data_IF_898223458929
#
_entry.id   IF_898223458929
#
_cell.length_a   1.000
_cell.length_b   1.000
_cell.length_c   1.000
_cell.angle_alpha   90.00
_cell.angle_beta   90.00
_cell.angle_gamma   90.00
#
_symmetry.space_group_name_H-M   'P 1'
#
loop_
_entity.id
_entity.type
_entity.pdbx_description
1 polymer ?
#
# COMPACT_ATOMS: atom_id res chain seq x y z
N UNK A 1 17.21 -16.74 -15.27
CA UNK A 1 15.60 -16.51 -15.19
C UNK A 1 14.33 -17.31 -15.42
N UNK A 2 14.18 -17.96 -14.19
CA UNK A 2 12.52 -19.01 -14.77
C UNK A 2 11.71 -17.89 -14.89
N UNK A 3 11.12 -18.01 -15.95
CA UNK A 3 9.87 -17.42 -16.52
C UNK A 3 8.93 -18.17 -16.09
N UNK A 4 8.02 -17.97 -14.98
CA UNK A 4 7.13 -18.62 -14.17
C UNK A 4 6.30 -18.01 -15.48
N UNK A 5 5.01 -18.96 -15.71
CA UNK A 5 4.02 -19.08 -16.36
C UNK A 5 3.22 -18.07 -15.59
N UNK A 6 2.67 -16.66 -16.07
CA UNK A 6 1.82 -16.21 -15.38
C UNK A 6 0.18 -16.72 -15.40
N UNK A 7 -0.64 -17.36 -14.14
CA UNK A 7 -2.09 -17.52 -14.71
C UNK A 7 -2.78 -16.37 -15.63
N UNK A 8 -3.46 -16.91 -16.62
CA UNK A 8 -4.27 -16.53 -17.57
C UNK A 8 -5.26 -16.15 -16.82
N UNK A 9 -5.76 -14.96 -17.65
CA UNK A 9 -7.28 -14.48 -16.80
C UNK A 9 -8.26 -15.53 -17.36
N UNK A 10 -8.45 -16.95 -18.28
CA UNK A 10 -9.30 -18.04 -18.07
C UNK A 10 -9.23 -18.65 -16.47
N UNK A 11 -7.58 -19.00 -16.17
CA UNK A 11 -7.82 -19.92 -15.61
C UNK A 11 -7.85 -19.36 -13.95
N UNK A 12 -7.64 -17.38 -13.90
CA UNK A 12 -7.85 -17.04 -13.07
C UNK A 12 -9.47 -16.81 -12.66
N UNK A 13 -10.09 -16.75 -13.86
CA UNK A 13 -12.12 -16.79 -13.69
C UNK A 13 -12.47 -17.78 -13.67
N UNK A 14 -11.94 -19.39 -14.06
CA UNK A 14 -12.33 -20.57 -13.22
C UNK A 14 -11.95 -20.61 -11.83
N UNK A 15 -10.63 -20.57 -11.05
CA UNK A 15 -10.67 -20.91 -9.38
C UNK A 15 -11.28 -19.86 -9.15
N UNK A 16 -11.38 -18.72 -9.39
CA UNK A 16 -12.24 -17.20 -8.54
C UNK A 16 -13.64 -17.60 -8.30
N UNK A 17 -14.29 -18.26 -9.66
CA UNK A 17 -15.74 -18.80 -9.47
C UNK A 17 -16.00 -20.10 -8.53
N UNK A 18 -15.24 -20.65 -7.86
CA UNK A 18 -15.14 -21.43 -7.41
C UNK A 18 -15.28 -20.61 -5.67
N UNK A 19 -14.58 -19.57 -5.18
CA UNK A 19 -14.65 -19.12 -3.92
C UNK A 19 -15.60 -18.75 -3.41
N UNK A 20 -15.46 -18.92 -2.05
CA UNK A 20 -16.86 -17.46 -1.58
C UNK A 20 -16.74 -16.08 -1.20
N UNK A 21 -17.40 -15.49 -1.00
CA UNK A 21 -16.97 -13.74 -0.85
C UNK A 21 -16.05 -13.47 0.10
N UNK A 22 -15.30 -12.39 -0.68
CA UNK A 22 -13.74 -12.23 -0.06
C UNK A 22 -14.37 -10.84 1.06
N UNK A 23 -13.35 -10.61 1.79
CA UNK A 23 -13.49 -9.60 2.71
C UNK A 23 -12.80 -8.57 1.67
N UNK A 24 -11.83 -8.80 1.39
CA UNK A 24 -10.29 -7.91 0.71
C UNK A 24 -9.52 -8.80 -0.04
N UNK A 25 -9.10 -8.01 -1.07
CA UNK A 25 -8.20 -8.46 -1.78
C UNK A 25 -6.60 -7.75 -1.79
N UNK A 26 -5.62 -8.80 -2.10
CA UNK A 26 -4.52 -7.92 -2.20
C UNK A 26 -3.79 -8.58 -3.53
N UNK A 27 -3.73 -7.58 -4.53
CA UNK A 27 -3.11 -7.96 -5.92
C UNK A 27 -1.51 -7.27 -5.42
N UNK A 28 -0.58 -8.33 -5.51
CA UNK A 28 0.88 -7.66 -5.19
C UNK A 28 1.72 -8.71 -6.52
N UNK A 29 3.42 -8.36 -6.25
CA UNK A 29 3.91 -9.03 -6.66
C UNK A 29 5.19 -8.32 -6.85
N UNK A 30 6.23 -8.56 -7.81
CA UNK A 30 7.47 -7.82 -7.68
C UNK A 30 6.90 -6.03 -7.55
N UNK A 31 6.25 -6.12 -8.59
CA UNK A 31 5.75 -4.62 -9.05
C UNK A 31 4.31 -4.54 -9.82
N UNK A 32 3.11 -5.04 -9.24
CA UNK A 32 1.86 -5.48 -9.73
C UNK A 32 1.59 -4.88 -11.39
N UNK A 33 1.70 -3.06 -10.96
CA UNK A 33 1.15 -2.15 -12.37
C UNK A 33 2.41 -2.94 -13.74
N UNK A 34 3.37 -3.40 -13.69
CA UNK A 34 3.87 -3.87 -14.84
C UNK A 34 3.23 -5.26 -15.67
N UNK A 35 1.71 -6.13 -14.64
CA UNK A 35 1.27 -7.03 -15.08
C UNK A 35 -0.06 -6.08 -16.00
N UNK A 36 -0.01 -6.26 -17.27
CA UNK A 36 -0.50 -5.09 -18.58
C UNK A 36 -2.47 -5.71 -18.33
N UNK A 37 -2.82 -6.55 -17.15
CA UNK A 37 -4.29 -6.78 -17.41
C UNK A 37 -4.33 -7.00 -16.07
N UNK A 38 -3.96 -6.17 -15.23
CA UNK A 38 -4.43 -6.31 -13.78
C UNK A 38 -5.60 -6.17 -13.52
N UNK A 39 -6.14 -4.74 -13.85
CA UNK A 39 -7.60 -4.19 -13.80
C UNK A 39 -8.66 -5.55 -14.36
N UNK A 40 -8.71 -6.13 -15.34
CA UNK A 40 -9.35 -6.84 -15.47
C UNK A 40 -9.01 -7.93 -14.25
N UNK A 41 -8.13 -8.60 -13.63
CA UNK A 41 -7.94 -9.36 -12.46
C UNK A 41 -8.76 -8.65 -11.63
N UNK A 42 -8.94 -7.77 -11.48
CA UNK A 42 -9.27 -7.17 -10.23
C UNK A 42 -11.07 -6.98 -10.62
N UNK A 43 -11.39 -6.94 -11.54
CA UNK A 43 -12.87 -7.13 -12.23
C UNK A 43 -13.29 -8.23 -11.67
N UNK A 44 -12.58 -9.22 -12.30
CA UNK A 44 -13.17 -10.88 -12.49
C UNK A 44 -13.24 -11.17 -10.86
N UNK A 45 -11.94 -11.08 -9.83
CA UNK A 45 -12.25 -11.26 -8.20
C UNK A 45 -13.32 -10.32 -7.98
N UNK A 46 -13.86 -9.20 -8.65
CA UNK A 46 -15.03 -8.12 -7.99
C UNK A 46 -16.03 -9.12 -8.30
N UNK A 47 -16.16 -9.50 -9.62
CA UNK A 47 -17.30 -9.98 -9.89
C UNK A 47 -17.74 -11.53 -9.32
N UNK A 48 -16.48 -12.42 -9.10
CA UNK A 48 -17.21 -13.75 -8.89
C UNK A 48 -17.49 -13.68 -7.22
N UNK A 49 -16.20 -12.67 -6.68
CA UNK A 49 -16.27 -12.83 -5.23
C UNK A 49 -16.62 -11.70 -4.36
N UNK A 50 -17.25 -10.80 -5.06
CA UNK A 50 -17.87 -9.75 -4.62
C UNK A 50 -17.20 -9.06 -3.36
N UNK A 51 -15.65 -8.99 -3.59
CA UNK A 51 -14.86 -7.95 -2.91
C UNK A 51 -15.07 -7.00 -2.83
N UNK A 52 -15.14 -6.26 -1.51
CA UNK A 52 -15.36 -4.83 -1.01
C UNK A 52 -14.16 -3.80 -1.34
N UNK A 53 -13.00 -4.64 -0.86
CA UNK A 53 -11.61 -3.90 -0.71
C UNK A 53 -10.67 -4.72 -1.09
N UNK A 54 -10.14 -3.92 -2.37
CA UNK A 54 -8.90 -4.23 -2.86
C UNK A 54 -7.35 -3.18 -2.55
N UNK A 55 -6.53 -4.03 -1.86
CA UNK A 55 -5.11 -3.21 -1.80
C UNK A 55 -4.25 -3.45 -2.90
N UNK A 56 -3.28 -2.27 -3.18
CA UNK A 56 -2.56 -2.76 -4.37
C UNK A 56 -1.38 -2.14 -3.84
N UNK A 57 0.07 -2.66 -3.23
CA UNK A 57 1.43 -1.94 -2.89
C UNK A 57 2.11 -1.85 -4.36
N UNK A 58 2.81 -0.46 -4.53
CA UNK A 58 3.00 -0.51 -5.72
C UNK A 58 4.77 0.67 -5.30
N UNK A 59 5.39 0.55 -5.92
CA UNK A 59 6.72 1.33 -6.12
C UNK A 59 6.32 2.70 -6.42
N UNK A 60 5.20 2.87 -7.16
CA UNK A 60 4.96 4.51 -7.73
C UNK A 60 5.44 4.41 -8.82
N UNK A 61 6.27 3.91 -9.66
CA UNK A 61 7.30 4.26 -10.78
C UNK A 61 6.45 4.53 -12.10
N UNK A 62 4.88 3.78 -12.31
CA UNK A 62 5.00 3.65 -13.40
C UNK A 62 3.45 4.62 -13.54
N UNK A 63 3.30 5.65 -13.26
CA UNK A 63 2.32 6.09 -13.19
C UNK A 63 1.22 6.52 -14.51
N UNK A 64 1.81 6.12 -15.45
CA UNK A 64 0.75 6.20 -16.56
C UNK A 64 -0.02 5.09 -16.49
N UNK A 65 1.00 3.45 -16.54
CA UNK A 65 0.15 2.42 -15.96
C UNK A 65 -0.73 2.55 -15.07
N UNK A 66 -0.32 3.05 -14.09
CA UNK A 66 -1.23 3.25 -12.57
C UNK A 66 -2.47 4.35 -12.57
N UNK A 67 -2.42 4.53 -13.38
CA UNK A 67 -3.62 6.21 -14.03
C UNK A 67 -4.54 5.06 -14.66
N UNK A 68 -4.49 4.39 -16.30
CA UNK A 68 -5.30 3.40 -16.83
C UNK A 68 -5.92 2.88 -15.96
N UNK A 69 -4.97 1.78 -15.60
CA UNK A 69 -5.52 0.43 -14.79
C UNK A 69 -6.50 1.10 -13.24
N UNK A 70 -5.97 1.74 -12.72
CA UNK A 70 -6.93 2.65 -11.78
C UNK A 70 -8.65 3.13 -12.39
N UNK A 71 -8.53 3.61 -13.47
CA UNK A 71 -9.61 4.29 -13.81
C UNK A 71 -10.55 3.47 -13.91
N UNK A 72 -9.84 2.33 -14.66
CA UNK A 72 -10.53 1.00 -15.67
C UNK A 72 -11.04 -0.04 -14.33
N UNK A 73 -10.36 -0.16 -13.00
CA UNK A 73 -10.95 -0.50 -11.96
C UNK A 73 -12.17 -0.08 -11.26
N UNK A 74 -11.87 1.20 -11.02
CA UNK A 74 -13.07 2.38 -10.58
C UNK A 74 -13.93 2.25 -11.13
N UNK A 75 -14.00 2.12 -13.24
CA UNK A 75 -15.67 2.00 -13.62
C UNK A 75 -15.90 1.03 -13.32
N UNK A 76 -14.80 -0.24 -13.37
CA UNK A 76 -15.83 -1.75 -13.80
C UNK A 76 -16.24 -2.13 -12.49
N UNK A 77 -15.60 -1.57 -11.09
CA UNK A 77 -15.70 -2.14 -10.29
C UNK A 77 -16.55 -0.98 -9.07
N UNK A 78 -18.11 -0.85 -9.11
CA UNK A 78 -18.28 0.45 -8.58
C UNK A 78 -18.93 0.59 -6.97
N UNK A 79 -18.52 -1.06 -6.47
CA UNK A 79 -18.48 -0.63 -4.92
C UNK A 79 -17.63 -1.06 -4.37
N UNK A 80 -15.62 -1.31 -5.07
CA UNK A 80 -15.10 -1.40 -4.44
C UNK A 80 -14.58 0.59 -4.04
N UNK A 81 -13.68 -0.19 -2.51
CA UNK A 81 -12.91 0.81 -2.42
C UNK A 81 -11.39 0.75 -2.67
N UNK A 82 -10.97 1.23 -3.21
CA UNK A 82 -9.40 0.75 -3.51
C UNK A 82 -8.07 1.34 -2.45
N UNK A 83 -7.86 0.87 -1.84
CA UNK A 83 -6.60 1.25 -1.06
C UNK A 83 -4.80 0.61 -1.74
N UNK A 84 -4.66 2.10 -2.53
CA UNK A 84 -3.45 2.06 -3.21
C UNK A 84 -2.44 2.69 -2.51
N UNK A 85 -1.37 1.64 -2.24
CA UNK A 85 -0.17 2.20 -1.82
C UNK A 85 1.12 2.42 -1.99
N UNK A 86 1.41 3.20 -1.75
CA UNK A 86 2.84 3.53 -1.83
C UNK A 86 4.36 3.27 -1.17
N UNK A 87 4.99 2.41 -1.55
CA UNK A 87 6.47 2.00 -1.10
C UNK A 87 7.14 3.27 -0.72
N UNK A 88 7.46 3.87 0.54
CA UNK A 88 8.51 4.83 0.90
C UNK A 88 9.51 4.38 1.79
N UNK A 89 10.38 4.08 1.77
CA UNK A 89 11.10 3.96 3.02
C UNK A 89 12.33 4.30 3.68
N UNK A 90 12.32 5.91 3.33
CA UNK A 90 13.29 7.20 3.44
C UNK A 90 12.83 8.42 2.90
N UNK A 91 13.56 9.41 3.19
CA UNK A 91 13.26 10.72 2.19
C UNK A 91 14.48 10.82 1.30
N UNK A 92 14.25 11.44 0.28
CA UNK A 92 15.02 11.65 -1.16
C UNK A 92 15.83 10.44 -1.26
N UNK A 93 17.13 10.95 -1.36
CA UNK A 93 18.44 9.95 -1.59
C UNK A 93 18.39 8.85 -1.10
N UNK A 94 18.23 9.02 0.85
CA UNK A 94 18.40 7.70 1.47
C UNK A 94 17.27 6.91 1.08
N UNK A 95 16.08 6.89 0.18
CA UNK A 95 14.97 6.16 -0.11
C UNK A 95 15.82 5.47 -1.48
N UNK A 96 16.00 6.36 -2.15
CA UNK A 96 16.74 5.25 -3.57
C UNK A 96 18.04 4.82 -3.23
N UNK A 97 18.80 5.04 -2.12
CA UNK A 97 19.51 3.89 -1.72
C UNK A 97 19.38 2.82 -1.13
N UNK A 98 17.84 2.77 -0.11
CA UNK A 98 17.35 1.94 0.21
C UNK A 98 16.95 0.66 -0.93
N UNK A 99 16.26 1.33 -2.06
CA UNK A 99 15.74 0.78 -2.74
C UNK A 99 16.52 0.55 -4.14
N UNK A 100 18.00 0.27 -3.79
CA UNK A 100 18.97 -0.13 -4.70
C UNK A 100 18.81 -0.96 -5.92
N UNK A 101 18.78 -0.27 -6.72
CA UNK A 101 18.83 -1.10 -8.28
C UNK A 101 17.74 -0.89 -9.14
N UNK A 102 16.11 -0.19 -8.76
CA UNK A 102 15.46 -0.14 -9.61
C UNK A 102 15.50 1.53 -10.17
N UNK A 103 15.57 2.62 -9.69
CA UNK A 103 16.09 3.87 -10.61
C UNK A 103 16.56 4.72 -9.89
N UNK A 104 17.73 5.43 -10.19
CA UNK A 104 17.63 7.02 -9.50
C UNK A 104 16.71 8.11 -9.44
N UNK A 105 16.17 8.73 -8.65
CA UNK A 105 15.30 9.41 -8.08
C UNK A 105 13.73 8.84 -8.41
N UNK A 106 13.98 7.72 -7.93
CA UNK A 106 12.89 7.07 -7.42
C UNK A 106 11.32 7.55 -6.32
N UNK A 107 12.51 8.08 -5.22
CA UNK A 107 11.66 8.89 -4.24
C UNK A 107 10.50 9.78 -5.08
N UNK A 108 11.27 10.94 -5.99
CA UNK A 108 10.54 12.36 -6.89
C UNK A 108 9.41 11.55 -7.48
N UNK A 109 9.73 10.41 -8.56
CA UNK A 109 8.88 9.24 -9.22
C UNK A 109 7.38 9.22 -7.65
N UNK A 110 7.95 8.63 -7.10
CA UNK A 110 6.66 8.27 -6.19
C UNK A 110 5.78 9.32 -5.29
N UNK A 111 6.43 10.44 -5.22
CA UNK A 111 6.03 11.44 -4.68
C UNK A 111 5.35 12.15 -5.96
N UNK A 112 5.29 12.51 -6.88
CA UNK A 112 5.05 12.61 -8.42
C UNK A 112 3.53 11.88 -8.46
N UNK A 113 3.52 10.51 -8.38
CA UNK A 113 2.47 9.45 -8.90
C UNK A 113 1.83 9.69 -7.44
N UNK A 114 2.03 10.12 -6.41
CA UNK A 114 1.03 10.23 -5.29
C UNK A 114 0.36 11.66 -5.49
N UNK A 115 1.00 12.46 -5.81
CA UNK A 115 0.11 14.18 -6.52
C UNK A 115 -0.89 13.75 -7.16
N UNK A 116 -0.47 12.97 -8.36
CA UNK A 116 -1.92 12.17 -9.69
C UNK A 116 -2.71 12.01 -8.92
N UNK A 117 -2.45 10.65 -7.75
CA UNK A 117 -2.92 9.82 -7.15
C UNK A 117 -4.21 10.26 -6.44
N UNK A 118 -3.60 11.40 -6.06
CA UNK A 118 -4.97 12.63 -5.40
C UNK A 118 -5.70 12.81 -5.82
N UNK A 119 -5.25 13.77 -7.10
CA UNK A 119 -6.52 13.95 -8.17
C UNK A 119 -7.55 12.54 -8.62
N UNK A 120 -7.21 11.64 -8.79
CA UNK A 120 -7.77 10.41 -9.26
C UNK A 120 -8.88 10.05 -7.86
N UNK A 121 -7.95 10.33 -6.45
CA UNK A 121 -9.23 9.91 -5.27
C UNK A 121 -10.09 10.94 -5.06
N UNK A 122 -10.12 12.37 -5.84
CA UNK A 122 -11.30 13.65 -5.65
C UNK A 122 -12.10 12.94 -6.30
N UNK A 123 -11.74 12.53 -7.77
CA UNK A 123 -12.36 12.16 -8.53
C UNK A 123 -13.34 10.73 -8.39
N UNK A 124 -13.04 9.85 -8.31
CA UNK A 124 -13.75 8.75 -7.87
C UNK A 124 -14.18 8.66 -6.63
N UNK A 125 -13.46 9.20 -5.80
CA UNK A 125 -13.90 9.58 -3.92
C UNK A 125 -14.00 8.10 -3.16
N UNK A 126 -13.16 6.85 -3.91
CA UNK A 126 -13.42 5.29 -2.90
C UNK A 126 -12.08 4.95 -3.31
N UNK A 127 -10.98 5.83 -3.14
CA UNK A 127 -9.61 5.57 -3.42
C UNK A 127 -8.85 6.18 -2.14
N UNK A 128 -8.31 4.97 -1.83
CA UNK A 128 -7.36 5.86 -0.19
C UNK A 128 -5.84 5.92 -0.47
N UNK A 129 -5.14 6.60 -0.58
CA UNK A 129 -3.77 6.89 -0.91
C UNK A 129 -2.93 6.45 0.35
N UNK A 130 -2.94 5.06 0.67
CA UNK A 130 -1.52 5.02 1.58
C UNK A 130 0.01 4.87 1.32
N UNK A 131 0.70 4.80 2.71
CA UNK A 131 2.27 4.60 2.17
C UNK A 131 2.38 3.40 2.99
N UNK A 132 3.34 2.55 2.42
CA UNK A 132 4.18 1.52 2.99
C UNK A 132 5.35 2.13 3.26
N UNK A 133 6.07 2.01 4.60
CA UNK A 133 7.72 1.86 4.65
C UNK A 133 8.03 0.47 5.57
N UNK A 134 8.48 0.12 4.92
CA UNK A 134 9.64 -1.40 5.77
C UNK A 134 10.16 -1.23 6.79
N UNK A 135 10.36 -1.04 7.98
CA UNK A 135 11.62 -0.55 9.11
C UNK A 135 12.41 -1.91 8.96
N UNK A 136 13.71 -1.40 8.73
CA UNK A 136 14.80 -2.01 8.19
C UNK A 136 16.10 -1.05 9.78
N UNK A 137 16.87 -2.24 9.29
CA UNK A 137 18.13 -1.54 10.01
C UNK A 137 18.80 -0.25 9.77
N UNK A 138 18.80 -0.06 8.15
CA UNK A 138 18.66 1.36 7.40
C UNK A 138 18.35 2.74 7.87
N UNK A 139 16.81 2.39 8.00
CA UNK A 139 16.51 3.58 8.37
C UNK A 139 15.10 3.44 9.80
N UNK A 140 15.99 2.76 10.78
CA UNK A 140 15.61 2.40 11.74
C UNK A 140 15.78 4.02 12.88
N UNK A 141 16.82 4.09 12.64
CA UNK A 141 17.39 5.40 13.48
C UNK A 141 16.17 6.35 13.29
N UNK A 142 15.99 6.91 11.79
CA UNK A 142 15.67 7.95 10.99
C UNK A 142 13.84 7.84 10.75
N UNK A 143 13.33 7.15 11.66
CA UNK A 143 12.03 6.31 11.00
C UNK A 143 11.02 7.47 11.40
N UNK A 144 11.09 7.63 12.49
CA UNK A 144 10.10 9.34 13.26
C UNK A 144 10.22 10.22 11.74
N UNK A 145 11.52 11.10 11.44
CA UNK A 145 11.62 11.74 10.71
C UNK A 145 11.19 11.72 9.44
N UNK A 146 11.48 10.43 8.61
CA UNK A 146 10.77 9.70 7.32
C UNK A 146 9.19 9.87 7.37
N UNK A 147 8.36 9.41 8.75
CA UNK A 147 7.20 9.26 8.70
C UNK A 147 6.81 11.13 8.99
N UNK A 148 7.06 12.02 9.64
CA UNK A 148 6.65 13.04 9.30
C UNK A 148 7.47 14.15 8.27
N UNK A 149 8.34 13.44 7.54
CA UNK A 149 8.55 14.27 6.26
C UNK A 149 7.76 13.57 4.99
N UNK A 150 7.07 12.72 4.88
CA UNK A 150 6.10 11.58 4.00
C UNK A 150 4.85 12.50 4.54
N UNK A 151 4.47 12.34 5.89
CA UNK A 151 3.27 12.90 5.87
C UNK A 151 2.98 14.58 5.52
N UNK A 152 4.42 15.34 5.98
CA UNK A 152 3.92 16.97 5.03
C UNK A 152 3.99 17.40 4.23
N UNK A 153 5.50 16.42 3.28
CA UNK A 153 4.89 16.45 2.20
C UNK A 153 3.70 16.16 0.73
N UNK A 154 3.38 15.00 1.50
CA UNK A 154 2.04 14.21 0.93
C UNK A 154 0.78 14.07 1.09
N UNK A 155 0.84 14.04 2.64
CA UNK A 155 -0.63 13.85 3.15
C UNK A 155 -1.28 12.70 3.32
N UNK A 156 -0.52 11.80 3.22
CA UNK A 156 -1.37 10.45 2.94
C UNK A 156 -2.60 10.27 3.99
N UNK A 157 -2.92 9.39 3.46
CA UNK A 157 -4.72 8.75 4.22
C UNK A 157 -4.48 8.09 5.63
N UNK A 158 -2.93 7.56 5.27
CA UNK A 158 -2.50 6.39 6.03
C UNK A 158 -1.03 5.87 6.07
N UNK A 159 0.05 5.64 7.09
CA UNK A 159 1.04 5.09 6.54
C UNK A 159 1.17 4.15 7.13
N UNK A 160 1.41 2.90 6.86
CA UNK A 160 1.66 1.56 7.49
C UNK A 160 3.28 1.47 7.85
N UNK A 161 4.19 0.78 8.84
CA UNK A 161 5.12 0.84 9.18
C UNK A 161 5.44 -0.76 9.28
N UNK A 162 5.38 -1.63 8.27
CA UNK A 162 6.32 -2.81 8.12
C UNK A 162 7.42 -3.37 8.75
N UNK A 163 7.57 -4.17 9.46
CA UNK A 163 8.86 -5.37 9.87
C UNK A 163 9.43 -6.07 8.73
N UNK A 164 10.43 -5.92 8.22
CA UNK A 164 11.25 -6.04 6.94
C UNK A 164 11.33 -8.17 7.69
N UNK A 165 10.84 -8.78 6.03
CA UNK A 165 10.42 -10.27 6.30
C UNK A 165 11.34 -10.96 5.75
N UNK A 166 11.24 -12.11 5.56
CA UNK A 166 11.90 -13.63 4.90
C UNK A 166 13.16 -13.51 4.75
N UNK A 167 13.62 -13.51 3.94
CA UNK A 167 15.57 -13.75 3.58
C UNK A 167 15.74 -12.47 2.79
N UNK A 168 15.80 -11.92 3.83
CA UNK A 168 16.34 -10.49 2.68
C UNK A 168 18.04 -10.31 2.04
N UNK A 169 18.22 -9.50 1.11
CA UNK A 169 18.98 -9.90 0.00
C UNK A 169 20.58 -9.55 1.48
N UNK A 170 20.67 -8.44 2.30
CA UNK A 170 20.78 -8.01 2.89
C UNK A 170 21.02 -8.66 4.73
N UNK A 171 21.77 -9.54 5.30
CA UNK A 171 20.99 -10.06 6.57
C UNK A 171 21.14 -9.45 7.65
N UNK A 172 22.35 -8.47 7.68
CA UNK A 172 21.81 -7.11 8.55
C UNK A 172 20.99 -6.16 8.47
N UNK A 173 19.84 -6.39 7.96
CA UNK A 173 18.44 -5.50 7.83
C UNK A 173 17.81 -5.78 8.89
N UNK A 174 18.22 -7.34 9.62
CA UNK A 174 17.18 -8.12 10.65
C UNK A 174 17.48 -7.61 11.93
N UNK A 175 18.89 -7.02 11.99
CA UNK A 175 19.20 -5.84 13.35
C UNK A 175 18.26 -5.15 13.88
N UNK A 176 17.33 -5.59 14.13
CA UNK A 176 15.93 -4.38 14.13
C UNK A 176 15.75 -3.90 16.15
N UNK A 177 15.83 -2.63 16.36
CA UNK A 177 15.42 -2.54 17.42
C UNK A 177 14.04 -2.03 17.72
N UNK A 178 13.55 -3.15 18.22
CA UNK A 178 12.12 -2.57 18.78
C UNK A 178 11.45 -1.65 19.24
N UNK A 179 12.56 -1.23 20.31
CA UNK A 179 11.61 -0.07 21.15
C UNK A 179 11.79 1.05 19.80
N UNK A 180 12.69 1.33 18.78
CA UNK A 180 12.30 2.77 17.97
C UNK A 180 11.08 1.73 17.11
N UNK A 181 10.99 0.90 16.56
CA UNK A 181 9.79 0.23 16.37
C UNK A 181 8.45 0.68 17.34
N UNK A 182 8.38 0.34 18.13
CA UNK A 182 6.88 1.10 18.91
C UNK A 182 6.67 2.59 19.22
N UNK A 183 8.04 3.37 18.48
CA UNK A 183 8.00 4.67 18.92
C UNK A 183 7.47 5.00 18.09
N UNK A 184 7.70 4.71 16.73
CA UNK A 184 7.50 4.82 15.74
C UNK A 184 5.72 4.53 15.14
N UNK A 185 5.64 3.81 15.41
CA UNK A 185 3.89 3.15 15.35
C UNK A 185 3.40 3.82 16.21
N UNK A 186 3.56 4.24 17.59
CA UNK A 186 2.60 5.28 18.63
C UNK A 186 3.37 6.61 18.04
N UNK A 187 4.14 7.30 17.18
CA UNK A 187 4.29 8.63 16.42
C UNK A 187 3.64 8.43 15.44
N UNK A 188 2.72 7.52 14.74
CA UNK A 188 2.22 7.76 13.62
C UNK A 188 1.23 7.44 13.68
N UNK A 189 1.03 6.90 15.00
CA UNK A 189 -0.72 6.96 15.94
C UNK A 189 -1.35 8.20 15.90
N UNK A 190 -0.23 8.79 17.32
CA UNK A 190 -0.53 9.91 17.18
C UNK A 190 -0.49 11.36 16.09
N UNK A 191 0.03 10.83 14.87
CA UNK A 191 -0.27 12.12 13.75
C UNK A 191 -1.70 11.93 12.77
N UNK A 192 -2.11 10.68 13.06
CA UNK A 192 -3.32 10.01 12.70
C UNK A 192 -4.75 10.47 13.23
N UNK A 193 -4.56 9.71 14.53
CA UNK A 193 -5.64 9.62 15.58
C UNK A 193 -6.06 10.94 16.33
N UNK A 194 -4.74 11.59 16.79
CA UNK A 194 -5.14 13.12 17.28
C UNK A 194 -5.74 14.58 16.17
N UNK A 195 -6.21 14.34 15.35
CA UNK A 195 -7.16 14.95 13.97
C UNK A 195 -8.46 14.31 14.59
N UNK A 196 -9.34 14.91 14.59
CA UNK A 196 -10.41 14.43 14.59
C UNK A 196 -10.82 14.12 13.04
N UNK A 197 -11.04 12.92 12.78
CA UNK A 197 -10.89 13.25 11.21
C UNK A 197 -12.17 13.44 10.26
N UNK A 198 -12.15 14.04 9.02
CA UNK A 198 -13.79 15.06 9.43
C UNK A 198 -13.76 14.14 8.37
N UNK A 199 -13.41 12.96 7.82
CA UNK A 199 -14.26 11.93 6.44
C UNK A 199 -14.61 10.83 6.99
N UNK A 200 -14.51 10.61 8.40
CA UNK A 200 -15.21 9.07 9.47
C UNK A 200 -16.60 9.12 9.60
N UNK A 201 -17.00 10.38 9.03
CA UNK A 201 -18.68 10.63 9.45
C UNK A 201 -19.15 9.44 7.98
N UNK A 202 -18.85 9.23 6.78
CA UNK A 202 -19.59 8.54 5.63
C UNK A 202 -18.85 7.15 5.86
N UNK A 203 -18.09 6.56 6.80
CA UNK A 203 -17.17 5.49 6.93
C UNK A 203 -18.35 4.36 8.04
N UNK A 204 -19.37 4.28 8.33
CA UNK A 204 -20.11 3.41 9.44
C UNK A 204 -19.44 2.10 9.46
N UNK A 205 -19.23 1.31 8.07
CA UNK A 205 -18.30 0.22 8.08
C UNK A 205 -17.08 -0.55 8.67
N UNK A 206 -16.33 0.81 8.94
CA UNK A 206 -14.88 1.15 8.86
C UNK A 206 -14.27 1.02 10.62
N UNK A 207 -15.27 1.09 10.93
CA UNK A 207 -15.19 0.74 12.91
C UNK A 207 -14.69 -0.53 13.50
N UNK A 208 -15.02 -1.63 12.89
CA UNK A 208 -14.24 -2.76 12.79
C UNK A 208 -12.90 -3.07 12.08
N UNK A 209 -12.44 -2.03 11.16
CA UNK A 209 -11.12 -2.25 10.10
C UNK A 209 -10.04 -1.82 11.20
N UNK A 210 -10.98 -0.18 11.69
CA UNK A 210 -9.99 0.50 12.49
C UNK A 210 -9.64 0.08 14.07
N UNK A 211 -10.32 -0.83 14.48
CA UNK A 211 -10.42 -1.49 15.74
C UNK A 211 -9.84 -2.93 15.69
N UNK A 212 -9.75 -3.57 14.47
CA UNK A 212 -8.96 -4.39 13.86
C UNK A 212 -7.59 -4.48 13.74
N UNK A 213 -7.03 -3.46 13.40
CA UNK A 213 -6.05 -2.59 13.55
C UNK A 213 -5.01 -2.15 14.74
N UNK A 214 -6.15 -1.90 15.68
CA UNK A 214 -5.82 -1.24 16.73
C UNK A 214 -5.05 -2.38 17.66
N UNK A 215 -6.31 -3.63 17.22
CA UNK A 215 -6.25 -4.83 18.04
C UNK A 215 -5.05 -5.49 17.98
N UNK A 216 -4.72 -5.47 15.89
CA UNK A 216 -3.46 -6.35 15.28
C UNK A 216 -2.31 -5.31 16.14
N UNK A 217 -2.23 -4.50 15.85
CA UNK A 217 -1.05 -3.32 16.55
C UNK A 217 -0.61 -3.79 18.08
N UNK A 218 -1.36 -3.96 19.24
CA UNK A 218 -1.71 -4.21 20.74
C UNK A 218 -1.28 -5.96 20.60
N UNK A 219 -1.71 -6.63 19.79
CA UNK A 219 -1.07 -8.07 19.67
C UNK A 219 0.61 -7.95 19.40
N UNK A 220 0.82 -7.26 18.54
CA UNK A 220 2.12 -7.41 17.84
C UNK A 220 2.93 -6.64 19.17
N UNK A 221 2.50 -5.81 19.99
CA UNK A 221 3.33 -5.33 21.21
C UNK A 221 3.66 -5.85 22.55
N UNK A 222 2.89 -6.96 22.53
CA UNK A 222 3.09 -7.93 23.47
C UNK A 222 4.14 -9.42 22.72
#
# INVERSE_FOLDING_TARGET
NKRFNELSLDEINSFTNTMEPLLTLTLTGGEPYLRHDLDQIARIFYNNTKVPIINIPSNGWYLEKMDKQIRNIMNWCPEVFLNQMISIDGLEEDHDKIRMGIHKGSFKKAVETIHHLKKLQKEFGRINIGIITTFTSENQNKIKDIIKGIYELVKPDNIAITLVRGDPKEKVNMNLNMSLYREAVNYRNNLFYSRKMPGLKKFTGNKLATAGRIILNDLVQK
#
